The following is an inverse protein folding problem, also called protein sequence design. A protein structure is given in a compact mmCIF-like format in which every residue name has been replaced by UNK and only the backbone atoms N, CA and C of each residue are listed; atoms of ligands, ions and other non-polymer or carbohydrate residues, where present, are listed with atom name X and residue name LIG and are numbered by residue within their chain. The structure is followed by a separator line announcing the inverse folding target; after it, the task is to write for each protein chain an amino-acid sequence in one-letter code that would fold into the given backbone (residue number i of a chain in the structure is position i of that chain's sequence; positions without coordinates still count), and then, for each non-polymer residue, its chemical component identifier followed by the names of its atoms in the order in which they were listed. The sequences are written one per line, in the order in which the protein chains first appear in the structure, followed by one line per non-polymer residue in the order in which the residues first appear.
data_IF_530311471237
#
_entry.id   IF_530311471237
#
_cell.length_a   1.000
_cell.length_b   1.000
_cell.length_c   1.000
_cell.angle_alpha   90.00
_cell.angle_beta   90.00
_cell.angle_gamma   90.00
#
_symmetry.space_group_name_H-M   'P 1'
#
loop_
_entity.id
_entity.type
_entity.pdbx_description
1 polymer ?
#
# COMPACT_ATOMS: atom_id res chain seq x y z
N UNK A 1 18.43 4.55 69.77
CA UNK A 1 19.13 4.22 68.61
C UNK A 1 18.05 3.43 67.61
N UNK A 2 16.55 4.36 66.95
CA UNK A 2 15.65 3.62 66.45
C UNK A 2 15.25 3.90 65.30
N UNK A 3 15.97 5.51 64.79
CA UNK A 3 15.22 6.42 63.81
C UNK A 3 15.76 6.45 62.01
N UNK A 4 16.69 5.15 61.57
CA UNK A 4 17.62 5.30 60.56
C UNK A 4 16.58 4.25 58.81
N UNK A 5 16.07 3.14 59.91
CA UNK A 5 15.60 1.94 59.08
C UNK A 5 14.47 2.59 58.12
N UNK A 6 13.50 3.62 58.44
CA UNK A 6 12.28 3.53 57.97
C UNK A 6 12.34 4.55 56.41
N UNK A 7 13.29 5.01 56.17
CA UNK A 7 13.43 5.78 54.52
C UNK A 7 14.11 4.90 53.44
N UNK A 8 14.30 3.91 53.71
CA UNK A 8 15.24 2.92 52.49
C UNK A 8 13.27 2.17 52.07
N UNK A 9 12.49 2.19 52.36
CA UNK A 9 11.44 1.18 51.98
C UNK A 9 10.35 2.14 50.84
N UNK A 10 11.17 3.61 50.93
CA UNK A 10 10.01 4.37 50.06
C UNK A 10 10.97 4.68 48.70
N UNK A 11 11.88 4.46 48.81
CA UNK A 11 12.74 4.79 47.28
C UNK A 11 12.57 3.84 46.55
N UNK A 12 12.63 2.27 46.87
CA UNK A 12 12.55 1.12 46.17
C UNK A 12 11.58 0.71 45.68
N UNK A 13 10.17 1.36 46.20
CA UNK A 13 8.69 1.54 45.78
C UNK A 13 8.37 2.34 44.45
N UNK A 14 9.37 3.32 44.51
CA UNK A 14 9.36 4.36 43.33
C UNK A 14 10.09 3.94 42.00
N UNK A 15 11.32 3.39 42.46
CA UNK A 15 11.91 2.59 41.27
C UNK A 15 11.39 1.37 40.77
N UNK A 16 10.71 0.80 41.51
CA UNK A 16 9.86 -0.44 40.50
C UNK A 16 8.48 0.02 39.84
N UNK A 17 7.65 1.31 40.49
CA UNK A 17 6.67 1.69 39.33
C UNK A 17 7.12 2.37 38.42
N UNK A 18 8.52 3.11 38.32
CA UNK A 18 9.12 3.98 37.25
C UNK A 18 9.68 2.43 36.14
N UNK A 19 9.81 1.77 36.82
CA UNK A 19 10.62 0.93 35.39
C UNK A 19 9.28 -0.28 34.81
N UNK A 20 8.37 0.14 35.87
CA UNK A 20 6.77 -0.69 35.29
C UNK A 20 6.23 -0.23 34.24
N UNK A 21 6.18 1.26 34.51
CA UNK A 21 5.61 2.50 33.28
C UNK A 21 6.58 2.57 32.57
N UNK A 22 8.01 2.33 32.22
CA UNK A 22 9.21 2.54 30.87
C UNK A 22 8.57 1.03 30.34
N UNK A 23 8.43 -0.16 30.97
CA UNK A 23 8.28 -0.40 30.17
C UNK A 23 7.22 -0.71 29.25
N UNK A 24 5.73 -0.48 30.39
CA UNK A 24 4.90 -0.26 29.16
C UNK A 24 4.61 0.59 28.19
N UNK A 25 5.45 1.54 28.28
CA UNK A 25 5.52 2.73 27.30
C UNK A 25 6.77 2.27 25.55
N UNK A 26 6.98 1.57 26.21
CA UNK A 26 7.84 0.69 25.33
C UNK A 26 7.01 -0.15 24.13
N UNK A 27 6.04 -1.24 25.28
CA UNK A 27 5.20 -1.71 24.55
C UNK A 27 4.31 -1.21 23.55
N UNK A 28 3.90 -0.10 23.90
CA UNK A 28 3.07 0.64 23.07
C UNK A 28 3.58 1.31 21.53
N UNK A 29 4.85 1.51 21.74
CA UNK A 29 5.32 1.61 20.53
C UNK A 29 5.82 0.39 19.48
N UNK A 30 4.63 0.36 18.95
CA UNK A 30 4.43 -1.15 17.85
C UNK A 30 4.95 -0.72 16.65
N UNK A 31 5.97 -0.16 16.35
CA UNK A 31 6.65 0.36 14.66
C UNK A 31 6.20 -0.38 14.05
N UNK A 32 5.57 -1.94 14.46
CA UNK A 32 6.08 -2.54 12.75
C UNK A 32 4.96 -2.18 12.36
N UNK A 33 4.51 -1.69 11.00
CA UNK A 33 3.62 -2.01 10.38
C UNK A 33 3.98 -3.38 9.26
N UNK A 34 2.80 -3.79 9.29
CA UNK A 34 2.37 -4.98 8.13
C UNK A 34 2.28 -4.71 6.50
N UNK A 35 2.81 -2.93 6.28
CA UNK A 35 2.87 -2.34 5.17
C UNK A 35 3.84 -3.47 4.73
N UNK A 36 4.17 -3.64 3.45
CA UNK A 36 5.07 -3.51 2.83
C UNK A 36 5.78 -2.37 2.97
N UNK A 37 7.12 -2.35 2.88
CA UNK A 37 8.00 -0.93 3.13
C UNK A 37 8.02 -0.16 1.48
N UNK A 38 7.48 -0.32 0.76
CA UNK A 38 7.56 0.45 -0.40
C UNK A 38 6.15 0.98 -1.20
N UNK A 39 6.10 1.65 -1.86
CA UNK A 39 4.81 2.98 -2.16
C UNK A 39 4.28 2.15 -3.33
N UNK A 40 3.16 2.18 -3.63
CA UNK A 40 2.63 1.79 -4.78
C UNK A 40 3.08 2.65 -6.43
N UNK A 41 2.32 1.71 -7.13
CA UNK A 41 2.99 1.25 -8.81
C UNK A 41 2.87 3.46 -9.45
N UNK A 42 3.32 3.71 -10.31
CA UNK A 42 3.09 4.64 -11.66
C UNK A 42 1.51 4.62 -12.06
N UNK A 43 1.45 3.74 -12.33
CA UNK A 43 -0.08 2.99 -12.58
C UNK A 43 -1.46 3.33 -11.35
N UNK A 44 -1.32 2.72 -10.57
CA UNK A 44 -2.20 2.97 -9.16
C UNK A 44 -3.24 3.30 -9.35
N UNK A 45 -4.82 3.20 -9.19
CA UNK A 45 -5.45 4.50 -9.46
C UNK A 45 -5.54 4.92 -7.72
N UNK A 46 -5.88 6.01 -7.53
CA UNK A 46 -6.31 6.82 -5.95
C UNK A 46 -6.96 7.34 -6.47
N UNK A 47 -8.16 6.99 -5.19
CA UNK A 47 -9.91 7.61 -5.03
C UNK A 47 -10.01 7.80 -3.55
N UNK A 48 -10.50 8.94 -3.05
CA UNK A 48 -10.97 8.79 -1.78
C UNK A 48 -12.81 8.58 -1.36
N UNK A 49 -12.21 8.41 -0.50
CA UNK A 49 -13.79 7.91 0.44
C UNK A 49 -13.86 8.23 2.03
N UNK A 50 -14.57 8.67 2.21
CA UNK A 50 -15.65 9.27 3.18
C UNK A 50 -15.95 7.75 4.66
N UNK A 51 -14.81 7.82 4.67
CA UNK A 51 -14.41 6.21 5.74
C UNK A 51 -13.23 6.01 6.68
N UNK A 52 -13.07 6.41 7.61
CA UNK A 52 -11.98 5.97 8.55
C UNK A 52 -11.02 4.63 7.51
N UNK A 53 -10.17 4.52 8.02
CA UNK A 53 -9.26 3.76 7.02
C UNK A 53 -9.02 2.20 7.41
N UNK A 54 -9.98 1.83 8.82
CA UNK A 54 -10.10 0.32 9.22
C UNK A 54 -11.53 0.10 8.39
N UNK A 55 -12.56 1.19 8.46
CA UNK A 55 -13.99 0.83 7.38
C UNK A 55 -13.52 1.19 5.96
N UNK A 56 -13.03 1.79 5.37
CA UNK A 56 -12.43 1.78 4.18
C UNK A 56 -11.69 0.65 3.53
N UNK A 57 -10.92 0.20 4.19
CA UNK A 57 -10.68 -0.69 4.03
C UNK A 57 -11.50 -1.87 3.99
N UNK A 58 -12.17 -1.98 4.70
CA UNK A 58 -13.18 -3.32 4.67
C UNK A 58 -13.89 -3.09 3.24
N UNK A 59 -14.51 -2.05 3.17
CA UNK A 59 -15.24 -1.93 2.08
C UNK A 59 -14.31 -2.55 0.70
N UNK A 60 -13.31 -1.93 0.80
CA UNK A 60 -12.37 -2.01 -0.63
C UNK A 60 -12.44 -3.71 -0.45
N UNK A 61 -11.99 -4.08 0.34
CA UNK A 61 -11.66 -5.78 0.69
C UNK A 61 -13.37 -6.70 0.41
N UNK A 62 -14.45 -5.62 0.90
CA UNK A 62 -15.71 -6.43 0.14
C UNK A 62 -15.85 -6.12 -1.36
N UNK A 63 -15.65 -4.58 -1.55
CA UNK A 63 -15.91 -4.76 -3.13
C UNK A 63 -14.85 -5.74 -3.94
N UNK A 64 -13.82 -6.20 -3.59
CA UNK A 64 -12.95 -6.56 -4.28
C UNK A 64 -13.26 -8.07 -4.34
N UNK A 65 -13.91 -8.85 -3.10
CA UNK A 65 -14.25 -9.57 -3.13
C UNK A 65 -15.92 -10.58 -3.59
N UNK A 66 -16.68 -9.28 -3.60
CA UNK A 66 -17.97 -8.78 -4.20
C UNK A 66 -17.71 -9.61 -5.80
N UNK A 67 -16.61 -8.71 -6.28
CA UNK A 67 -16.17 -9.02 -7.60
C UNK A 67 -15.31 -9.91 -7.90
N UNK A 68 -15.53 -11.17 -7.45
CA UNK A 68 -15.01 -12.76 -7.25
C UNK A 68 -13.12 -12.41 -7.29
N UNK A 69 -12.20 -11.31 -6.43
CA UNK A 69 -11.12 -11.13 -6.70
C UNK A 69 -10.79 -11.34 -5.38
N UNK A 70 -10.33 -12.74 -5.41
CA UNK A 70 -9.77 -13.67 -4.25
C UNK A 70 -8.39 -12.91 -3.47
N UNK A 71 -8.83 -12.82 -2.37
CA UNK A 71 -7.98 -11.93 -1.53
C UNK A 71 -6.89 -12.82 -0.16
N UNK A 72 -5.42 -12.72 -0.48
CA UNK A 72 -4.88 -13.30 0.90
C UNK A 72 -4.58 -13.04 2.06
N UNK A 73 -4.30 -11.19 1.78
CA UNK A 73 -4.43 -10.84 3.66
C UNK A 73 -5.13 -9.79 3.41
N UNK A 74 -6.23 -9.14 4.22
CA UNK A 74 -6.47 -8.11 4.83
C UNK A 74 -5.85 -7.79 6.24
N UNK A 75 -5.52 -6.28 6.42
CA UNK A 75 -5.08 -5.55 7.75
C UNK A 75 -5.51 -4.53 7.82
N UNK A 76 -7.17 -4.70 7.81
CA UNK A 76 -7.90 -3.24 8.80
C UNK A 76 -6.82 -2.39 9.27
N UNK A 77 -6.48 -2.63 10.35
CA UNK A 77 -5.55 -1.74 11.15
C UNK A 77 -4.28 -1.10 10.88
N UNK A 78 -3.98 -1.82 9.61
CA UNK A 78 -2.63 -1.06 8.70
C UNK A 78 -2.84 -0.68 7.45
N UNK A 79 -4.37 -0.52 7.33
CA UNK A 79 -4.79 -0.24 5.61
C UNK A 79 -4.27 -0.75 4.48
N UNK A 80 -4.51 -1.95 4.16
CA UNK A 80 -3.93 -2.61 3.56
C UNK A 80 -4.20 -4.37 2.83
N UNK A 81 -4.32 -4.33 1.70
CA UNK A 81 -4.83 -5.56 0.98
C UNK A 81 -4.26 -5.58 -0.10
N UNK A 82 -3.78 -7.29 0.04
CA UNK A 82 -2.81 -8.34 -0.70
C UNK A 82 -3.76 -9.29 -1.68
N UNK A 83 -4.08 -9.53 -2.97
CA UNK A 83 -4.64 -10.84 -3.39
C UNK A 83 -3.24 -11.96 -3.38
N UNK A 84 -2.15 -11.53 -3.13
CA UNK A 84 -1.32 -12.87 -3.58
C UNK A 84 -1.25 -12.98 -5.14
N UNK A 85 -0.74 -13.71 -5.84
CA UNK A 85 -0.51 -13.93 -7.26
C UNK A 85 -1.94 -14.95 -7.46
N UNK A 86 -2.46 -14.14 -8.88
CA UNK A 86 -3.76 -14.86 -9.12
C UNK A 86 -3.57 -15.05 -10.77
N UNK A 87 -4.36 -16.28 -11.02
CA UNK A 87 -4.62 -16.43 -12.22
C UNK A 87 -5.78 -15.31 -12.79
N UNK A 88 -5.00 -14.76 -13.80
CA UNK A 88 -5.61 -13.48 -15.14
C UNK A 88 -7.09 -13.98 -15.17
N UNK A 89 -7.35 -15.04 -15.81
CA UNK A 89 -8.42 -15.02 -16.05
C UNK A 89 -9.96 -15.71 -15.15
N UNK A 90 -9.44 -16.41 -13.88
CA UNK A 90 -10.22 -16.93 -12.39
C UNK A 90 -10.72 -15.73 -11.73
N UNK A 91 -9.12 -15.17 -11.76
CA UNK A 91 -9.15 -14.37 -10.59
C UNK A 91 -8.63 -15.31 -9.42
N UNK A 92 -8.78 -16.64 -9.41
CA UNK A 92 -8.14 -17.54 -8.20
C UNK A 92 -6.87 -17.58 -7.86
N UNK A 93 -6.70 -17.84 -6.66
CA UNK A 93 -4.99 -18.12 -5.97
C UNK A 93 -4.40 -19.16 -7.16
N UNK A 94 -3.60 -18.99 -7.37
CA UNK A 94 -2.66 -19.86 -8.56
C UNK A 94 -1.61 -20.05 -8.14
N UNK A 95 -0.91 -21.24 -7.94
CA UNK A 95 0.45 -22.34 -7.75
C UNK A 95 1.34 -21.92 -9.41
N UNK A 96 0.67 -21.34 -10.25
CA UNK A 96 1.69 -20.68 -11.19
C UNK A 96 3.06 -20.02 -11.07
N UNK A 97 3.98 -20.23 -11.90
CA UNK A 97 4.61 -19.14 -11.59
C UNK A 97 4.62 -17.78 -11.82
N UNK A 98 4.60 -16.57 -11.06
CA UNK A 98 4.01 -15.24 -11.32
C UNK A 98 5.13 -15.06 -12.60
N UNK A 99 4.13 -15.32 -13.72
CA UNK A 99 5.43 -14.48 -15.04
C UNK A 99 4.27 -13.92 -15.79
N UNK A 100 4.05 -12.97 -16.53
CA UNK A 100 3.34 -12.85 -17.99
C UNK A 100 2.16 -11.87 -17.28
N UNK A 101 1.42 -11.49 -18.05
CA UNK A 101 0.37 -11.10 -17.67
C UNK A 101 -0.38 -12.30 -17.53
N UNK A 102 -0.60 -13.61 -17.49
CA UNK A 102 -1.47 -14.45 -17.34
C UNK A 102 -1.87 -14.50 -15.74
N UNK A 103 -0.52 -14.16 -15.24
CA UNK A 103 -0.82 -13.72 -13.91
C UNK A 103 -0.34 -12.92 -13.25
N UNK A 104 -1.08 -12.53 -11.91
CA UNK A 104 -1.96 -10.90 -11.47
C UNK A 104 -1.48 -11.17 -10.12
N UNK A 105 -1.07 -10.04 -9.67
CA UNK A 105 -1.32 -9.24 -8.18
C UNK A 105 -2.27 -8.04 -7.90
N UNK A 106 -3.31 -8.12 -7.23
CA UNK A 106 -4.20 -6.79 -7.02
C UNK A 106 -3.04 -6.64 -5.35
N UNK A 107 -3.07 -5.21 -5.13
CA UNK A 107 -2.87 -5.07 -4.13
C UNK A 107 -3.29 -3.29 -3.67
N UNK A 108 -4.11 -2.79 -2.08
CA UNK A 108 -4.29 -1.67 -2.06
C UNK A 108 -3.91 -0.96 -0.99
N UNK A 109 -3.77 -0.07 -0.97
CA UNK A 109 -3.32 0.58 0.42
C UNK A 109 -4.35 2.27 0.87
N UNK A 110 -4.71 1.92 2.17
CA UNK A 110 -5.20 2.84 2.65
C UNK A 110 -4.76 3.72 3.61
N UNK A 111 -5.00 4.89 3.05
CA UNK A 111 -4.05 6.02 4.10
C UNK A 111 -5.17 7.10 4.72
N UNK A 112 -5.13 7.90 5.98
CA UNK A 112 -5.81 8.85 5.84
C UNK A 112 -5.68 9.70 4.99
N UNK A 113 -6.33 10.82 4.69
CA UNK A 113 -6.52 11.85 3.71
C UNK A 113 -6.79 13.41 4.59
N UNK A 114 -7.75 13.48 4.88
CA UNK A 114 -8.73 14.62 5.37
C UNK A 114 -9.50 13.97 6.55
N UNK A 115 -10.23 14.94 7.83
CA UNK A 115 -10.87 14.66 8.69
C UNK A 115 -12.31 13.62 8.24
N UNK A 116 -12.48 12.20 8.92
CA UNK A 116 -13.02 11.04 8.59
C UNK A 116 -12.93 10.59 6.48
N UNK A 117 -12.02 10.50 6.05
CA UNK A 117 -11.65 10.09 4.83
C UNK A 117 -10.22 9.87 4.64
N UNK A 118 -10.25 8.98 4.30
CA UNK A 118 -9.42 8.01 3.52
C UNK A 118 -9.12 8.28 2.06
N UNK A 119 -7.52 8.00 1.74
CA UNK A 119 -7.24 7.89 0.28
C UNK A 119 -6.74 6.52 0.46
N UNK A 120 -7.75 5.55 -0.77
CA UNK A 120 -7.48 4.66 -1.12
C UNK A 120 -6.75 3.93 -2.80
N UNK A 121 -5.49 3.62 -2.62
CA UNK A 121 -4.70 3.40 -4.09
C UNK A 121 -4.80 2.25 -4.16
N UNK A 122 -5.39 1.78 -5.32
CA UNK A 122 -5.22 0.05 -5.70
C UNK A 122 -4.37 -0.14 -6.91
N UNK A 123 -3.37 -0.48 -7.15
CA UNK A 123 -2.69 -1.33 -8.26
C UNK A 123 -2.68 -2.65 -8.87
N UNK A 124 -2.69 -2.78 -10.00
CA UNK A 124 -2.87 -4.56 -10.11
C UNK A 124 -1.08 -4.40 -10.91
N UNK A 125 -0.89 -5.76 -11.12
CA UNK A 125 0.78 -5.61 -11.00
C UNK A 125 1.14 -7.02 -11.50
N UNK A 126 1.86 -7.73 -12.73
CA UNK A 126 2.36 -8.42 -12.95
C UNK A 126 4.02 -8.77 -13.58
N UNK A 127 4.84 -9.82 -12.77
CA UNK A 127 5.88 -9.73 -13.61
C UNK A 127 6.30 -9.98 -14.78
N UNK A 128 7.31 -9.57 -15.45
CA UNK A 128 7.93 -9.87 -16.83
C UNK A 128 9.03 -11.31 -16.25
N UNK A 129 9.75 -11.11 -15.55
CA UNK A 129 11.08 -11.87 -15.41
C UNK A 129 11.16 -12.42 -13.87
N UNK A 130 11.82 -13.34 -13.46
CA UNK A 130 11.66 -14.01 -11.83
C UNK A 130 12.97 -13.81 -12.09
N UNK A 131 13.74 -12.81 -10.88
CA UNK A 131 15.42 -12.53 -10.38
C UNK A 131 15.15 -12.41 -9.36
N UNK A 132 15.69 -13.47 -8.37
CA UNK A 132 15.60 -13.83 -7.08
C UNK A 132 17.00 -13.18 -6.50
N UNK A 133 17.67 -12.16 -6.99
CA UNK A 133 18.88 -11.34 -6.59
C UNK A 133 18.18 -9.68 -6.74
N UNK A 134 17.01 -9.39 -7.04
CA UNK A 134 16.42 -8.55 -7.00
C UNK A 134 15.33 -8.17 -6.19
N UNK A 135 14.69 -6.86 -5.55
CA UNK A 135 13.74 -7.04 -3.98
C UNK A 135 12.26 -7.17 -5.19
N UNK A 136 11.21 -8.31 -4.39
CA UNK A 136 10.17 -8.06 -5.37
C UNK A 136 9.43 -7.02 -5.62
N UNK A 137 9.52 -5.61 -5.30
CA UNK A 137 8.85 -4.13 -5.85
C UNK A 137 9.69 -4.33 -7.32
N UNK A 138 10.94 -4.75 -7.96
CA UNK A 138 11.27 -4.25 -8.64
C UNK A 138 10.98 -5.23 -10.02
N UNK A 139 10.70 -6.20 -9.35
CA UNK A 139 10.03 -7.18 -10.18
C UNK A 139 8.82 -6.95 -10.90
N UNK A 140 8.02 -6.42 -10.37
CA UNK A 140 6.53 -6.08 -10.63
C UNK A 140 6.48 -5.06 -11.63
N UNK A 141 5.75 -5.19 -12.38
CA UNK A 141 5.60 -3.96 -13.40
C UNK A 141 4.04 -3.49 -13.58
N UNK A 142 3.45 -2.31 -13.86
CA UNK A 142 2.32 -2.19 -13.84
C UNK A 142 1.26 -3.13 -14.72
N UNK A 143 0.36 -3.53 -14.64
CA UNK A 143 -0.61 -3.82 -15.42
C UNK A 143 -1.02 -3.40 -16.60
N UNK A 144 -0.96 -3.71 -18.23
CA UNK A 144 -1.06 -2.95 -19.02
C UNK A 144 -2.70 -2.49 -19.20
N UNK A 145 -2.66 -1.10 -19.41
CA UNK A 145 -4.53 -0.28 -19.61
C UNK A 145 -5.22 -1.15 -20.07
N UNK A 146 -5.14 -2.39 -21.36
CA UNK A 146 -6.25 -2.66 -22.35
C UNK A 146 -6.76 -4.10 -21.39
N UNK A 147 -5.83 -4.44 -19.92
CA UNK A 147 -6.47 -5.86 -19.68
C UNK A 147 -7.83 -5.77 -18.86
N UNK A 148 -8.12 -6.78 -19.07
CA UNK A 148 -9.56 -7.00 -18.44
C UNK A 148 -9.80 -6.54 -17.15
N UNK A 149 -8.66 -7.14 -16.17
CA UNK A 149 -8.61 -6.83 -14.54
C UNK A 149 -8.44 -5.04 -14.23
N UNK A 150 -7.89 -4.22 -14.93
CA UNK A 150 -7.93 -3.15 -14.98
C UNK A 150 -9.20 -2.14 -15.28
N UNK A 151 -9.67 -2.94 -16.14
CA UNK A 151 -11.81 -2.15 -16.35
C UNK A 151 -12.44 -2.69 -14.97
N UNK A 152 -11.72 -3.55 -14.45
CA UNK A 152 -13.00 -4.51 -13.20
C UNK A 152 -12.73 -4.02 -12.24
N UNK A 153 -11.84 -3.41 -11.72
CA UNK A 153 -11.50 -2.77 -10.95
C UNK A 153 -11.63 -0.99 -11.14
N UNK A 154 -11.36 -1.02 -12.13
CA UNK A 154 -12.36 0.58 -12.00
C UNK A 154 -13.79 0.78 -11.93
N UNK A 155 -14.53 -0.51 -12.41
CA UNK A 155 -16.04 -0.62 -11.77
C UNK A 155 -15.65 -0.87 -10.61
N UNK A 156 -15.46 -1.28 -10.01
CA UNK A 156 -14.94 -1.61 -8.43
C UNK A 156 -15.11 -0.65 -7.55
N UNK A 157 -13.93 0.36 -8.24
CA UNK A 157 -13.89 1.72 -7.73
C UNK A 157 -14.62 2.83 -7.75
N UNK A 158 -15.14 2.60 -8.94
CA UNK A 158 -16.78 3.23 -9.21
C UNK A 158 -17.53 3.09 -8.46
N UNK A 159 -17.94 2.07 -8.07
CA UNK A 159 -19.30 1.75 -6.58
C UNK A 159 -18.97 1.86 -5.50
N UNK A 160 -17.61 2.09 -5.02
CA UNK A 160 -17.11 2.53 -3.95
C UNK A 160 -17.59 4.22 -3.77
N UNK A 161 -17.05 4.83 -5.02
CA UNK A 161 -17.49 6.17 -4.88
C UNK A 161 -18.55 6.69 -4.75
N UNK A 162 -19.05 5.95 -5.81
CA UNK A 162 -20.63 6.03 -5.49
C UNK A 162 -21.47 5.96 -4.35
N UNK A 163 -20.92 5.08 -3.53
CA UNK A 163 -21.60 4.62 -2.44
C UNK A 163 -20.59 5.52 -0.91
N UNK A 164 -19.56 5.70 -1.04
CA UNK A 164 -18.60 6.37 -0.02
C UNK A 164 -18.34 7.76 -0.40
N UNK A 165 -18.26 7.99 -1.95
CA UNK A 165 -17.27 9.07 -2.12
C UNK A 165 -17.65 10.54 -2.28
N UNK A 166 -16.88 11.49 -3.11
CA UNK A 166 -17.44 12.37 -3.85
C UNK A 166 -17.73 12.95 -5.50
N UNK A 167 -18.45 13.97 -5.92
CA UNK A 167 -18.20 13.74 -7.08
C UNK A 167 -16.98 14.10 -7.93
N UNK A 168 -15.89 14.64 -7.25
CA UNK A 168 -14.11 14.96 -7.75
C UNK A 168 -13.88 13.71 -7.49
N UNK A 169 -14.15 12.50 -6.92
CA UNK A 169 -13.25 11.04 -6.98
C UNK A 169 -14.04 10.50 -8.00
N UNK A 170 -15.09 11.09 -7.96
CA UNK A 170 -15.23 10.51 -9.48
C UNK A 170 -14.74 10.68 -10.97
N UNK A 171 -14.63 11.74 -10.43
CA UNK A 171 -13.94 12.75 -11.82
C UNK A 171 -12.54 12.25 -11.85
N UNK A 172 -11.56 12.03 -10.55
CA UNK A 172 -10.57 11.30 -10.59
C UNK A 172 -10.36 10.27 -11.64
N UNK A 173 -11.10 9.63 -10.98
CA UNK A 173 -11.46 8.02 -12.02
C UNK A 173 -11.48 7.81 -13.21
N UNK A 174 -12.36 9.13 -13.55
CA UNK A 174 -12.39 8.85 -14.99
C UNK A 174 -11.59 10.06 -15.92
N UNK A 175 -11.04 10.47 -15.73
CA UNK A 175 -9.31 11.03 -15.85
C UNK A 175 -8.43 10.06 -16.38
N UNK A 176 -7.78 10.07 -17.63
CA UNK A 176 -7.00 8.98 -18.13
C UNK A 176 -5.17 9.57 -17.50
N UNK A 177 -4.82 8.73 -16.94
CA UNK A 177 -3.50 8.70 -15.78
C UNK A 177 -2.53 9.37 -16.75
N UNK A 178 -2.02 10.59 -16.14
CA UNK A 178 -1.31 11.17 -17.32
C UNK A 178 0.34 9.91 -17.58
N UNK A 179 0.45 9.92 -18.53
CA UNK A 179 1.41 8.98 -19.04
C UNK A 179 2.75 10.32 -18.34
N UNK A 180 3.47 8.94 -17.45
CA UNK A 180 4.55 9.53 -17.03
C UNK A 180 5.47 9.98 -18.32
N UNK A 181 5.55 11.21 -18.10
CA UNK A 181 6.60 11.63 -19.67
C UNK A 181 7.83 10.98 -19.31
N UNK A 182 8.79 10.77 -20.19
CA UNK A 182 10.22 10.23 -19.76
C UNK A 182 10.76 11.47 -19.98
N UNK A 183 11.45 11.81 -18.52
CA UNK A 183 12.52 12.82 -17.72
C UNK A 183 13.85 12.71 -19.32
N UNK A 184 13.71 13.41 -20.32
CA UNK A 184 14.76 13.82 -21.47
C UNK A 184 15.41 14.78 -21.10
N UNK A 185 16.22 14.27 -20.02
CA UNK A 185 17.62 15.49 -19.26
C UNK A 185 18.62 14.61 -19.93
N UNK A 186 18.58 14.35 -21.33
CA UNK A 186 20.17 13.58 -21.79
C UNK A 186 20.64 15.54 -22.34
N UNK A 187 20.98 15.88 -20.87
CA UNK A 187 22.36 16.78 -21.30
C UNK A 187 23.05 16.55 -23.07
N UNK A 188 23.54 17.37 -23.75
CA UNK A 188 24.31 17.32 -25.05
C UNK A 188 25.61 17.32 -24.18
N UNK A 189 26.32 16.48 -24.25
CA UNK A 189 27.88 16.50 -24.31
C UNK A 189 28.66 17.34 -24.86
N UNK A 190 28.57 18.46 -24.80
CA UNK A 190 29.74 19.82 -25.21
C UNK A 190 30.81 19.72 -24.78
N UNK A 191 31.60 18.21 -25.91
CA UNK A 191 32.98 18.27 -25.65
C UNK A 191 33.36 17.59 -26.80
N UNK A 192 33.22 17.95 -28.03
CA UNK A 192 33.36 18.12 -29.38
C UNK A 192 33.85 19.17 -29.94
N UNK A 193 35.08 19.73 -30.08
CA UNK A 193 35.66 20.82 -30.52
C UNK A 193 37.08 21.33 -30.09
N UNK A 194 37.66 20.61 -30.16
CA UNK A 194 39.22 21.60 -29.65
C UNK A 194 40.02 20.10 -29.72
N UNK A 195 39.80 19.87 -31.40
CA UNK A 195 41.26 19.11 -31.97
C UNK A 195 41.49 20.09 -33.70
N UNK A 196 41.66 20.84 -33.63
CA UNK A 196 41.95 21.05 -35.00
C UNK A 196 42.91 22.62 -34.67
N UNK A 197 44.40 22.70 -34.44
CA UNK A 197 45.27 23.21 -34.81
C UNK A 197 46.79 22.61 -34.38
#
# INVERSE_FOLDING_TARGET
MSAVIARRRSRRSNLLVLCALGMVAIAACRATTSRPPFGPLPSATIVQLELEVPDATRAVALALATDSIALKAIREEHGFIDSGWLDSRTLEHTGARPLGTGVVRVRAWVTPAKQFWSEVVVEASFRSMDDPSRPERELDLPLPDDHPLQRRLGEVLRRLIERYGDAESLKALALPKPAAKPDSTAKPDTNAIARRK
#
